data_IF_874847666493
#
_entry.id   IF_874847666493
#
_cell.length_a   1.000
_cell.length_b   1.000
_cell.length_c   1.000
_cell.angle_alpha   90.00
_cell.angle_beta   90.00
_cell.angle_gamma   90.00
#
_symmetry.space_group_name_H-M   'P 1'
#
loop_
_entity.id
_entity.type
_entity.pdbx_description
1 polymer ?
#
# COMPACT_ATOMS: atom_id res chain seq x y z
N UNK A 1 -8.99 8.63 -1.67
CA UNK A 1 -8.05 7.85 -2.92
C UNK A 1 -6.77 6.88 -1.97
N UNK A 2 -6.68 5.26 -2.13
CA UNK A 2 -6.20 4.60 -1.43
C UNK A 2 -4.47 5.17 -1.28
N UNK A 3 -3.69 5.57 -2.20
CA UNK A 3 -2.72 6.19 -1.81
C UNK A 3 -2.95 7.35 -1.38
N UNK A 4 -3.39 7.86 -0.99
CA UNK A 4 -3.98 9.29 0.55
C UNK A 4 -3.88 8.34 1.20
N UNK A 5 -5.07 7.40 1.78
CA UNK A 5 -4.77 6.59 3.18
C UNK A 5 -3.60 6.03 3.59
N UNK A 6 -2.59 5.54 2.60
CA UNK A 6 -1.28 4.95 2.71
C UNK A 6 -0.32 5.88 3.44
N UNK A 7 -0.31 7.22 2.54
CA UNK A 7 0.19 7.84 3.07
C UNK A 7 0.36 8.47 4.38
N UNK A 8 -1.15 8.77 4.90
CA UNK A 8 -1.47 9.37 5.62
C UNK A 8 -0.82 8.39 7.28
N UNK A 9 -1.57 7.36 7.04
CA UNK A 9 -1.56 6.03 7.54
C UNK A 9 0.32 6.36 8.23
N UNK A 10 0.71 6.13 6.99
CA UNK A 10 2.00 6.00 7.12
C UNK A 10 3.25 7.18 8.05
N UNK A 11 2.45 7.98 7.74
CA UNK A 11 2.88 9.27 8.77
C UNK A 11 2.62 9.15 9.98
N UNK A 12 1.55 8.50 10.43
CA UNK A 12 0.54 8.83 11.33
C UNK A 12 1.59 7.51 12.60
N UNK A 13 1.76 6.87 11.77
CA UNK A 13 2.83 5.69 12.10
C UNK A 13 4.40 6.17 12.64
N UNK A 14 4.79 6.84 11.53
CA UNK A 14 6.28 7.51 12.08
C UNK A 14 6.12 8.73 13.13
N UNK A 15 4.95 9.30 13.31
CA UNK A 15 4.78 10.35 14.55
C UNK A 15 4.73 9.99 15.90
N UNK A 16 4.49 8.22 16.22
CA UNK A 16 4.59 7.40 17.05
C UNK A 16 6.15 7.63 17.56
N UNK A 17 7.48 7.69 17.02
CA UNK A 17 8.32 7.71 17.42
C UNK A 17 8.55 6.18 17.53
N UNK A 18 8.31 5.10 17.03
CA UNK A 18 8.35 3.99 16.98
C UNK A 18 9.13 3.02 16.08
N UNK A 19 10.45 2.12 16.24
CA UNK A 19 10.71 1.44 15.15
C UNK A 19 9.21 0.36 14.23
N UNK A 20 8.56 0.43 13.54
CA UNK A 20 7.62 -0.28 12.80
C UNK A 20 8.74 -0.80 11.29
N UNK A 21 8.25 -2.04 10.82
CA UNK A 21 8.48 -2.34 9.76
C UNK A 21 6.99 -2.77 9.12
N UNK A 22 7.22 -2.03 7.89
CA UNK A 22 6.14 -2.36 6.95
C UNK A 22 6.36 -2.62 5.77
N UNK A 23 5.55 -3.45 4.99
CA UNK A 23 5.86 -4.31 3.74
C UNK A 23 4.88 -4.55 2.58
N UNK A 24 5.12 -4.01 1.49
CA UNK A 24 4.01 -3.97 0.60
C UNK A 24 4.67 -4.82 -0.45
N UNK A 25 3.76 -5.45 -0.96
CA UNK A 25 4.08 -6.78 -1.93
C UNK A 25 2.90 -6.76 -2.56
N UNK A 26 3.03 -6.33 -3.91
CA UNK A 26 2.17 -6.34 -5.05
C UNK A 26 2.54 -7.77 -6.50
N UNK A 27 1.44 -8.08 -7.03
CA UNK A 27 1.93 -8.98 -8.30
C UNK A 27 2.35 -8.26 -9.16
N UNK A 28 3.30 -8.46 -9.94
CA UNK A 28 3.98 -8.10 -10.96
C UNK A 28 3.27 -8.82 -12.52
N UNK A 29 2.25 -8.13 -12.66
CA UNK A 29 1.49 -8.62 -13.73
C UNK A 29 2.62 -8.27 -15.14
N UNK A 30 2.08 -9.30 -16.65
CA UNK A 30 2.88 -9.41 -17.87
C UNK A 30 2.20 -7.66 -18.41
N UNK A 31 2.57 -6.99 -19.16
CA UNK A 31 2.52 -5.37 -19.64
C UNK A 31 2.25 -4.46 -18.40
N UNK A 32 2.36 -4.74 -17.31
CA UNK A 32 1.66 -3.82 -16.08
C UNK A 32 2.80 -3.93 -14.79
N UNK A 33 3.84 -3.86 -15.10
CA UNK A 33 5.15 -4.56 -13.80
C UNK A 33 4.62 -2.79 -12.85
N UNK A 34 4.82 -3.15 -11.52
CA UNK A 34 4.69 -2.24 -10.40
C UNK A 34 6.24 -1.74 -11.02
N UNK A 35 6.41 -0.30 -10.46
CA UNK A 35 7.33 0.28 -10.56
C UNK A 35 7.59 0.69 -8.67
N UNK A 36 8.20 -0.20 -8.18
CA UNK A 36 8.60 -0.20 -6.77
C UNK A 36 9.30 1.11 -6.34
N UNK A 37 10.05 1.69 -7.04
CA UNK A 37 10.60 2.80 -6.46
C UNK A 37 10.21 3.94 -6.79
N UNK A 38 9.24 3.94 -7.72
CA UNK A 38 8.60 5.33 -7.72
C UNK A 38 7.07 4.95 -6.52
N UNK A 39 6.94 4.07 -6.13
CA UNK A 39 5.69 3.42 -5.29
C UNK A 39 6.13 4.26 -3.79
N UNK A 40 7.47 3.80 -3.64
CA UNK A 40 8.03 3.98 -2.56
C UNK A 40 8.14 5.63 -2.48
N UNK A 41 9.03 6.20 -3.76
CA UNK A 41 8.72 7.65 -2.95
C UNK A 41 7.46 8.45 -2.84
N UNK A 42 6.28 7.78 -3.90
CA UNK A 42 5.08 8.17 -3.37
C UNK A 42 4.62 7.64 -1.98
N UNK A 43 5.08 6.71 -1.29
CA UNK A 43 4.61 6.57 -0.29
C UNK A 43 5.05 7.23 1.12
N UNK A 44 6.73 7.86 0.55
CA UNK A 44 7.27 8.76 1.96
C UNK A 44 7.47 9.94 1.70
N UNK A 45 7.49 10.94 0.15
CA UNK A 45 7.41 12.16 0.04
C UNK A 45 6.39 12.49 -1.36
N UNK A 46 5.00 12.32 -1.37
CA UNK A 46 4.02 12.29 -2.23
C UNK A 46 3.88 13.55 -2.33
N UNK A 47 4.42 14.38 -3.99
CA UNK A 47 4.06 15.93 -4.13
C UNK A 47 2.49 15.83 -3.79
N UNK A 48 1.24 15.30 -4.02
CA UNK A 48 0.22 15.68 -3.66
C UNK A 48 -0.24 15.79 -2.25
N UNK A 49 0.49 14.90 -1.56
CA UNK A 49 -0.42 15.21 0.05
C UNK A 49 1.12 15.48 0.38
N UNK A 50 1.43 16.56 0.59
CA UNK A 50 2.84 17.51 1.47
C UNK A 50 3.00 17.08 2.96
N UNK A 51 1.47 17.34 3.58
CA UNK A 51 1.26 16.73 4.51
C UNK A 51 1.54 15.46 5.31
N UNK A 52 1.89 14.69 4.77
CA UNK A 52 1.90 13.25 4.82
C UNK A 52 3.34 12.69 4.86
N UNK A 53 4.59 13.61 4.57
CA UNK A 53 5.92 13.60 3.93
C UNK A 53 6.52 12.90 5.31
N UNK A 54 6.77 11.88 4.81
CA UNK A 54 7.74 11.12 6.09
C UNK A 54 8.77 12.12 6.66
N UNK A 55 9.48 12.72 7.58
CA UNK A 55 10.31 13.02 8.19
C UNK A 55 11.91 12.22 8.05
N UNK A 56 12.75 13.25 8.24
CA UNK A 56 13.93 12.24 7.50
C UNK A 56 14.44 11.35 8.44
N UNK A 57 14.22 11.84 9.86
CA UNK A 57 14.67 10.74 10.89
C UNK A 57 13.80 9.65 11.06
N UNK A 58 12.57 9.34 10.44
CA UNK A 58 11.32 8.02 10.57
C UNK A 58 11.71 7.27 11.16
N UNK A 59 11.99 6.36 12.05
CA UNK A 59 12.35 5.32 12.54
C UNK A 59 11.38 3.98 11.30
N UNK A 60 10.77 4.02 10.83
CA UNK A 60 10.05 3.22 9.88
C UNK A 60 11.15 2.64 9.11
N UNK A 61 10.41 1.40 8.85
CA UNK A 61 11.05 0.36 7.53
C UNK A 61 10.13 -0.12 6.67
N UNK A 62 10.37 0.74 5.32
CA UNK A 62 9.58 0.09 4.25
C UNK A 62 10.15 -0.47 3.70
N UNK A 63 9.29 -1.74 2.86
CA UNK A 63 10.02 -2.69 1.71
C UNK A 63 8.79 -2.67 1.00
N UNK A 64 9.03 -2.46 -0.09
CA UNK A 64 7.96 -2.27 -1.51
C UNK A 64 8.55 -3.76 -2.45
N UNK A 65 7.84 -4.85 -2.77
CA UNK A 65 8.42 -5.48 -3.54
C UNK A 65 7.21 -5.82 -4.33
N UNK A 66 7.44 -6.39 -5.45
CA UNK A 66 6.80 -7.09 -6.82
C UNK A 66 7.15 -8.01 -7.12
N UNK A 67 6.34 -9.41 -7.01
CA UNK A 67 7.12 -10.77 -7.35
C UNK A 67 5.83 -11.63 -8.37
N UNK A 68 6.73 -12.40 -9.25
CA UNK A 68 5.67 -12.69 -10.37
C UNK A 68 7.02 -14.12 -10.81
N UNK A 69 6.06 -15.46 -10.90
CA UNK A 69 6.67 -16.52 -12.05
C UNK A 69 5.62 -16.98 -12.77
N UNK A 70 6.36 -16.76 -14.31
CA UNK A 70 5.37 -17.26 -15.58
C UNK A 70 4.07 -16.38 -15.32
N UNK A 71 3.19 -17.39 -15.33
CA UNK A 71 1.74 -16.39 -15.39
C UNK A 71 1.00 -16.76 -13.79
N UNK A 72 2.29 -16.87 -12.61
CA UNK A 72 1.82 -16.55 -10.81
C UNK A 72 2.11 -15.55 -10.68
N UNK A 73 1.67 -15.09 -10.21
CA UNK A 73 2.02 -13.60 -9.06
C UNK A 73 1.03 -13.61 -7.85
N UNK A 74 1.24 -12.85 -7.07
CA UNK A 74 0.66 -12.26 -5.89
C UNK A 74 -0.38 -11.70 -5.89
N UNK A 75 -1.74 -12.23 -5.86
CA UNK A 75 -3.39 -11.47 -6.53
C UNK A 75 -3.80 -11.68 -5.10
N UNK A 76 -3.14 -11.83 -3.75
CA UNK A 76 -3.84 -11.79 -2.06
C UNK A 76 -3.98 -10.22 -2.10
N UNK A 77 -5.11 -9.99 -1.48
CA UNK A 77 -5.47 -8.44 -0.90
C UNK A 77 -5.26 -8.41 0.60
N UNK A 78 -4.05 -8.16 1.10
CA UNK A 78 -4.09 -8.66 2.65
C UNK A 78 -3.73 -7.00 3.49
N UNK A 79 -4.39 -7.23 4.63
CA UNK A 79 -3.45 -6.11 5.45
C UNK A 79 -3.41 -6.60 6.42
N UNK A 80 -2.00 -6.83 7.25
CA UNK A 80 -2.23 -7.70 8.58
C UNK A 80 -1.30 -6.93 9.44
N UNK A 81 -1.52 -6.42 10.66
CA UNK A 81 -1.15 -5.62 11.54
C UNK A 81 -0.87 -6.45 12.81
N UNK A 82 0.70 -6.36 13.22
CA UNK A 82 1.27 -6.78 14.31
C UNK A 82 0.75 -8.17 14.72
N UNK A 83 0.34 -9.30 14.37
CA UNK A 83 -0.61 -10.56 14.09
C UNK A 83 -1.44 -10.75 14.62
N UNK A 84 -2.54 -9.46 14.85
CA UNK A 84 -3.35 -9.51 15.67
C UNK A 84 -4.51 -9.27 14.59
N UNK A 85 -4.46 -8.79 13.92
CA UNK A 85 -5.50 -7.65 12.88
C UNK A 85 -5.29 -8.03 11.76
N UNK A 86 -6.28 -8.56 10.80
CA UNK A 86 -6.61 -8.88 9.61
C UNK A 86 -7.46 -8.67 8.66
N UNK A 87 -7.34 -8.26 7.85
CA UNK A 87 -8.46 -7.22 6.91
C UNK A 87 -7.80 -8.03 5.71
N UNK A 88 -9.19 -8.34 4.73
CA UNK A 88 -8.65 -9.46 3.38
C UNK A 88 -10.04 -9.44 3.03
N UNK A 89 -9.87 -10.07 1.36
CA UNK A 89 -11.07 -10.18 0.56
C UNK A 89 -10.61 -10.30 -0.91
N UNK A 90 -11.55 -9.39 -1.97
CA UNK A 90 -11.32 -9.35 -3.71
C UNK A 90 -11.03 -7.55 -3.71
N UNK A 91 -10.99 -6.76 -2.80
CA UNK A 91 -11.04 -5.40 -3.03
C UNK A 91 -9.35 -5.07 -3.78
N UNK A 92 -9.32 -4.76 -5.13
CA UNK A 92 -7.91 -4.35 -4.87
C UNK A 92 -8.09 -2.89 -5.10
N UNK A 93 -6.47 -2.41 -4.88
CA UNK A 93 -6.18 -1.19 -4.04
C UNK A 93 -6.65 0.17 -5.40
N UNK A 94 -7.47 -0.10 -6.21
CA UNK A 94 -7.66 0.96 -7.27
C UNK A 94 -8.91 1.51 -7.38
N UNK A 95 -8.38 3.38 -7.24
CA UNK A 95 -9.68 4.48 -7.12
C UNK A 95 -10.38 4.18 -8.36
N UNK A 96 -9.96 3.85 -9.29
CA UNK A 96 -10.50 4.26 -10.65
C UNK A 96 -12.43 3.17 -10.34
N UNK A 97 -11.73 2.09 -9.79
CA UNK A 97 -12.76 0.98 -9.82
C UNK A 97 -13.32 0.58 -9.07
N UNK A 98 -13.56 1.45 -7.80
CA UNK A 98 -14.10 1.55 -6.31
C UNK A 98 -14.49 2.69 -5.95
N UNK A 99 -13.96 3.85 -6.39
CA UNK A 99 -14.25 5.08 -5.89
C UNK A 99 -14.48 6.15 -6.62
N UNK A 100 -15.25 5.61 -7.87
CA UNK A 100 -15.07 6.69 -9.09
C UNK A 100 -17.10 6.25 -9.55
N UNK A 101 -17.25 6.74 -10.86
CA UNK A 101 -18.21 6.37 -11.80
C UNK A 101 -18.57 4.77 -11.68
N UNK A 102 -19.96 3.97 -11.69
CA UNK A 102 -20.51 2.68 -11.89
C UNK A 102 -19.20 1.77 -10.96
N UNK A 103 -19.15 2.14 -9.24
CA UNK A 103 -18.32 1.14 -8.72
C UNK A 103 -18.72 -0.13 -8.53
N UNK A 104 -16.98 -1.00 -8.66
CA UNK A 104 -17.20 -2.60 -8.52
C UNK A 104 -17.86 -2.87 -7.12
N UNK A 105 -18.80 -3.90 -6.86
CA UNK A 105 -19.33 -4.68 -5.82
C UNK A 105 -18.48 -5.86 -5.57
N UNK A 106 -17.89 -5.19 -4.06
CA UNK A 106 -16.70 -6.43 -3.72
C UNK A 106 -17.46 -6.74 -2.15
N UNK A 107 -16.13 -7.82 -1.46
CA UNK A 107 -16.42 -7.61 0.11
C UNK A 107 -14.88 -8.14 0.43
N UNK A 108 -14.70 -7.30 1.55
CA UNK A 108 -13.40 -7.54 2.06
C UNK A 108 -14.09 -7.65 3.99
N UNK A 109 -13.22 -8.44 4.70
CA UNK A 109 -13.32 -9.04 6.05
C UNK A 109 -12.54 -8.57 7.13
N UNK A 110 -12.64 -8.22 8.37
CA UNK A 110 -12.01 -8.00 9.15
C UNK A 110 -12.00 -9.31 10.30
#
# INVERSE_FOLDING_TARGET
KFLKHMCKALKAISDRGKPVTVRFLTGNIFGMATDNDALLELLINNPHYPEYRLPADSKLRIWVGSWRKNLSWNHSKILAVDGKYLFQGGHNVWDAHYLQKNPVRDMSME
#
